data_IF_260178594257
#
_entry.id   IF_260178594257
#
_cell.length_a   1.000
_cell.length_b   1.000
_cell.length_c   1.000
_cell.angle_alpha   90.00
_cell.angle_beta   90.00
_cell.angle_gamma   90.00
#
_symmetry.space_group_name_H-M   'P 1'
#
loop_
_entity.id
_entity.type
_entity.pdbx_description
1 polymer ?
#
# COMPACT_ATOMS: atom_id res chain seq x y z
N UNK A 1 23.88 -23.38 -28.91
CA UNK A 1 23.69 -24.76 -28.78
C UNK A 1 24.20 -24.78 -26.99
N UNK A 2 22.84 -25.40 -26.97
CA UNK A 2 22.71 -25.89 -25.21
C UNK A 2 23.95 -26.42 -24.95
N UNK A 3 24.39 -26.19 -23.54
CA UNK A 3 25.55 -27.14 -23.40
C UNK A 3 25.21 -28.47 -22.94
N UNK A 4 23.87 -28.58 -21.98
CA UNK A 4 23.30 -29.78 -21.81
C UNK A 4 22.89 -30.87 -23.07
N UNK A 5 22.31 -29.85 -24.01
CA UNK A 5 21.89 -30.95 -25.36
C UNK A 5 23.04 -31.74 -26.19
N UNK A 6 24.73 -31.27 -26.10
CA UNK A 6 25.77 -31.94 -26.13
C UNK A 6 26.12 -32.70 -25.16
N UNK A 7 26.36 -32.82 -23.99
CA UNK A 7 26.53 -34.03 -22.68
C UNK A 7 25.42 -35.00 -22.44
N UNK A 8 23.73 -34.25 -22.52
CA UNK A 8 22.46 -35.11 -21.93
C UNK A 8 22.84 -35.02 -20.50
N UNK A 9 23.30 -33.86 -19.64
CA UNK A 9 23.27 -33.60 -18.34
C UNK A 9 22.86 -32.29 -18.29
N UNK A 10 22.30 -31.67 -17.21
CA UNK A 10 21.94 -30.50 -16.82
C UNK A 10 22.73 -30.12 -15.17
N UNK A 11 22.86 -29.16 -15.14
CA UNK A 11 23.17 -28.70 -13.83
C UNK A 11 22.31 -27.93 -13.27
N UNK A 12 21.84 -28.54 -11.90
CA UNK A 12 20.51 -28.16 -10.80
C UNK A 12 21.24 -28.03 -9.50
N UNK A 13 20.58 -27.06 -9.00
CA UNK A 13 21.03 -26.93 -7.68
C UNK A 13 20.20 -27.55 -7.14
N UNK A 14 20.03 -28.34 -5.99
CA UNK A 14 19.44 -29.48 -5.23
C UNK A 14 19.37 -28.82 -4.00
N UNK A 15 18.52 -28.49 -2.82
CA UNK A 15 18.08 -27.72 -1.46
C UNK A 15 17.03 -28.69 -1.02
N UNK A 16 17.94 -30.35 0.11
CA UNK A 16 17.89 -30.89 1.23
C UNK A 16 17.32 -29.90 2.02
N UNK A 17 17.34 -30.40 3.00
CA UNK A 17 16.45 -30.38 4.61
C UNK A 17 17.56 -29.32 5.26
N UNK A 18 18.41 -29.77 5.46
CA UNK A 18 20.03 -29.60 6.13
C UNK A 18 21.13 -28.93 4.95
N UNK A 19 21.25 -29.27 3.56
CA UNK A 19 22.18 -29.18 2.80
C UNK A 19 21.88 -28.57 1.59
N UNK A 20 22.73 -27.82 0.66
CA UNK A 20 22.87 -27.70 -0.22
C UNK A 20 23.85 -27.70 -1.26
N UNK A 21 23.17 -28.39 -2.53
CA UNK A 21 24.41 -29.44 -3.55
C UNK A 21 23.89 -28.81 -4.92
N UNK A 22 25.32 -27.98 -5.62
CA UNK A 22 25.06 -28.63 -7.52
C UNK A 22 25.74 -29.60 -7.87
N UNK A 23 24.82 -30.23 -8.72
CA UNK A 23 24.73 -31.32 -8.90
C UNK A 23 24.63 -31.52 -11.28
N UNK A 24 25.19 -32.39 -11.72
CA UNK A 24 24.81 -32.64 -13.02
C UNK A 24 24.38 -33.93 -12.83
N UNK A 25 23.19 -33.82 -13.41
CA UNK A 25 22.11 -34.83 -13.57
C UNK A 25 21.88 -35.08 -15.08
N UNK A 26 21.73 -36.61 -15.19
CA UNK A 26 21.32 -36.91 -16.07
C UNK A 26 19.98 -36.70 -16.81
N UNK A 27 20.04 -35.56 -18.20
CA UNK A 27 18.63 -35.85 -18.26
C UNK A 27 17.49 -36.49 -18.52
N UNK A 28 18.13 -37.60 -19.20
CA UNK A 28 16.92 -38.58 -20.14
C UNK A 28 16.59 -39.89 -19.09
N UNK A 29 17.12 -40.16 -17.29
CA UNK A 29 17.24 -40.88 -16.38
C UNK A 29 15.57 -40.49 -15.46
N UNK A 30 14.95 -41.53 -15.20
CA UNK A 30 13.59 -41.16 -14.56
C UNK A 30 14.14 -40.20 -12.88
N UNK A 31 13.44 -39.71 -12.34
CA UNK A 31 13.70 -39.04 -10.97
C UNK A 31 13.84 -39.90 -10.19
N UNK A 32 13.11 -41.41 -10.07
CA UNK A 32 13.45 -42.29 -9.05
C UNK A 32 14.86 -43.14 -8.90
N UNK A 33 15.35 -42.79 -10.33
CA UNK A 33 16.50 -43.31 -9.97
C UNK A 33 17.61 -42.43 -9.55
N UNK A 34 17.40 -40.96 -10.29
CA UNK A 34 18.48 -40.13 -9.38
C UNK A 34 18.47 -39.54 -8.08
N UNK A 35 17.43 -40.39 -7.56
CA UNK A 35 16.73 -40.02 -6.04
C UNK A 35 17.34 -40.27 -5.14
N UNK A 36 18.29 -41.75 -5.31
CA UNK A 36 18.96 -42.57 -4.23
C UNK A 36 20.38 -42.07 -4.37
N UNK A 37 20.79 -40.95 -5.19
CA UNK A 37 21.97 -40.77 -5.89
C UNK A 37 22.22 -39.13 -4.91
N UNK A 38 21.18 -38.37 -5.08
CA UNK A 38 20.64 -37.05 -4.89
C UNK A 38 20.93 -37.60 -3.51
N UNK A 39 20.16 -37.99 -2.74
CA UNK A 39 20.17 -38.35 -1.27
C UNK A 39 21.36 -38.99 -0.49
N UNK A 40 22.13 -39.29 -1.09
CA UNK A 40 23.48 -40.22 -0.51
C UNK A 40 24.28 -38.76 -0.72
N UNK A 41 24.35 -37.60 -1.78
CA UNK A 41 25.50 -36.61 -1.98
C UNK A 41 25.05 -35.81 -1.29
N UNK A 42 23.56 -35.51 -1.22
CA UNK A 42 23.20 -34.51 -0.09
C UNK A 42 23.36 -35.08 1.73
N UNK A 43 23.65 -36.25 1.96
CA UNK A 43 23.95 -37.05 3.03
C UNK A 43 25.45 -36.41 3.19
N UNK A 44 26.61 -37.15 1.97
CA UNK A 44 27.65 -37.10 2.52
C UNK A 44 28.33 -36.17 1.87
N UNK A 45 27.82 -35.44 1.01
CA UNK A 45 29.09 -34.75 0.13
C UNK A 45 29.34 -35.31 -1.17
N UNK A 46 29.66 -36.17 -1.10
CA UNK A 46 30.17 -37.20 -2.20
C UNK A 46 29.31 -38.15 -2.78
N UNK A 47 29.14 -38.75 -4.15
CA UNK A 47 28.86 -39.71 -5.14
C UNK A 47 28.71 -40.94 -4.80
N UNK A 48 30.04 -41.38 -4.37
CA UNK A 48 30.45 -42.56 -4.58
C UNK A 48 30.13 -43.46 -2.75
N UNK A 49 29.75 -42.47 -1.75
CA UNK A 49 29.35 -43.55 -0.75
C UNK A 49 28.11 -43.68 -0.45
N UNK A 50 28.02 -45.10 0.30
CA UNK A 50 26.51 -45.79 0.42
C UNK A 50 25.85 -45.07 1.14
N UNK A 51 24.36 -44.45 1.21
CA UNK A 51 23.89 -43.98 1.98
C UNK A 51 23.60 -44.51 3.37
N UNK A 52 23.73 -43.64 4.48
CA UNK A 52 24.23 -44.18 5.91
C UNK A 52 22.71 -45.24 6.07
N UNK A 53 23.08 -46.29 7.39
CA UNK A 53 22.08 -47.12 6.98
C UNK A 53 20.83 -46.11 8.38
N UNK A 54 21.45 -44.76 9.04
CA UNK A 54 20.26 -44.63 9.55
C UNK A 54 19.68 -43.42 8.64
N UNK A 55 19.71 -43.35 7.53
CA UNK A 55 19.39 -42.09 6.74
C UNK A 55 18.23 -42.90 6.05
N UNK A 56 18.47 -44.47 6.10
CA UNK A 56 17.07 -44.89 5.51
C UNK A 56 15.91 -45.49 6.08
N UNK A 57 16.50 -45.66 7.88
CA UNK A 57 15.01 -46.24 8.44
C UNK A 57 14.96 -45.09 9.21
N UNK A 58 14.88 -44.03 9.02
CA UNK A 58 14.33 -43.43 9.72
C UNK A 58 12.24 -42.52 9.42
N UNK A 59 12.50 -42.15 8.27
CA UNK A 59 11.92 -41.21 7.21
C UNK A 59 10.61 -42.25 6.50
N UNK A 60 9.85 -43.07 6.76
CA UNK A 60 8.45 -43.55 6.31
C UNK A 60 8.66 -44.31 5.19
N UNK A 61 7.22 -44.96 4.97
CA UNK A 61 6.96 -45.58 4.09
C UNK A 61 6.88 -44.55 2.64
N UNK A 62 6.85 -42.93 2.16
CA UNK A 62 6.99 -42.33 1.55
C UNK A 62 7.82 -41.94 0.84
N UNK A 63 8.09 -42.10 -0.77
CA UNK A 63 9.09 -41.86 -1.56
C UNK A 63 9.37 -40.53 -2.25
N UNK A 64 10.64 -39.93 -1.86
CA UNK A 64 11.08 -38.50 -2.35
C UNK A 64 10.85 -38.43 -3.64
N UNK A 65 10.52 -37.25 -4.16
CA UNK A 65 10.64 -36.82 -5.38
C UNK A 65 11.50 -35.28 -5.53
N UNK A 66 11.61 -34.58 -6.79
CA UNK A 66 11.95 -33.10 -6.66
C UNK A 66 10.79 -32.46 -6.73
N UNK A 67 10.82 -31.56 -6.76
CA UNK A 67 10.24 -30.10 -6.99
C UNK A 67 10.58 -28.78 -6.96
N UNK A 68 10.08 -28.06 -8.21
CA UNK A 68 10.83 -26.85 -8.60
C UNK A 68 10.45 -26.12 -7.06
N UNK A 69 11.05 -24.43 -6.60
CA UNK A 69 10.92 -24.27 -5.62
C UNK A 69 9.40 -23.55 -5.51
N UNK A 70 8.41 -23.69 -4.56
CA UNK A 70 7.30 -23.68 -3.63
C UNK A 70 6.44 -24.50 -5.24
N UNK A 71 6.83 -25.09 -5.73
CA UNK A 71 5.62 -25.89 -6.56
C UNK A 71 5.48 -27.21 -6.36
N UNK A 72 4.47 -28.38 -6.97
CA UNK A 72 4.12 -29.73 -6.30
C UNK A 72 5.32 -30.71 -7.24
N UNK A 73 5.58 -31.19 -6.50
CA UNK A 73 6.41 -32.54 -6.57
C UNK A 73 5.71 -33.15 -8.13
N UNK A 74 7.28 -33.44 -8.75
CA UNK A 74 7.23 -33.73 -9.90
C UNK A 74 7.19 -35.55 -9.65
N UNK A 75 6.25 -36.36 -11.02
CA UNK A 75 6.71 -37.59 -10.98
C UNK A 75 7.40 -38.27 -11.33
N UNK A 76 7.48 -39.64 -10.41
CA UNK A 76 8.69 -40.12 -10.52
C UNK A 76 8.79 -40.74 -11.64
N UNK A 77 8.00 -40.84 -12.76
CA UNK A 77 8.38 -41.03 -14.00
C UNK A 77 8.96 -40.49 -14.73
N UNK A 78 8.49 -39.39 -14.45
CA UNK A 78 8.74 -38.08 -15.50
C UNK A 78 10.44 -37.93 -15.08
N UNK A 79 11.23 -37.40 -16.81
CA UNK A 79 12.72 -36.67 -17.05
C UNK A 79 12.76 -36.08 -16.57
N UNK A 80 13.82 -35.04 -16.05
CA UNK A 80 14.67 -33.91 -16.47
C UNK A 80 14.22 -33.15 -17.67
N UNK A 81 14.38 -33.74 -19.16
CA UNK A 81 14.13 -33.37 -20.21
C UNK A 81 12.71 -33.30 -20.67
N UNK A 82 11.89 -33.82 -20.31
CA UNK A 82 10.49 -33.76 -20.45
C UNK A 82 10.06 -32.76 -19.49
N UNK A 83 10.30 -32.56 -18.31
CA UNK A 83 10.12 -31.46 -17.19
C UNK A 83 10.48 -30.04 -17.78
N UNK A 84 11.49 -30.24 -19.06
CA UNK A 84 12.04 -29.37 -19.55
C UNK A 84 12.99 -27.79 -18.56
N UNK A 85 13.44 -28.47 -17.42
CA UNK A 85 14.51 -27.93 -16.77
C UNK A 85 15.51 -27.75 -17.01
N UNK A 86 16.02 -26.21 -17.28
CA UNK A 86 17.02 -25.80 -17.44
C UNK A 86 18.19 -25.60 -16.65
N UNK A 87 19.60 -25.63 -17.26
CA UNK A 87 20.58 -25.71 -16.42
C UNK A 87 20.75 -24.20 -15.70
N UNK A 88 21.21 -24.76 -14.08
CA UNK A 88 21.13 -23.52 -12.95
C UNK A 88 19.84 -23.64 -12.72
N UNK A 89 19.00 -24.26 -12.65
CA UNK A 89 17.70 -24.20 -12.13
C UNK A 89 17.74 -24.85 -10.61
N UNK A 90 17.03 -24.65 -9.50
CA UNK A 90 16.58 -24.39 -7.94
C UNK A 90 15.87 -25.75 -7.99
N UNK A 91 16.17 -27.02 -7.51
CA UNK A 91 15.19 -28.20 -7.05
C UNK A 91 15.25 -28.32 -5.45
N UNK A 92 14.25 -28.66 -4.95
CA UNK A 92 14.02 -29.23 -3.22
C UNK A 92 13.56 -30.75 -3.74
N UNK A 93 14.92 -31.48 -2.73
CA UNK A 93 14.31 -32.89 -2.79
C UNK A 93 12.80 -32.77 -1.67
N UNK A 94 12.23 -33.37 -2.04
CA UNK A 94 10.67 -33.57 -1.05
C UNK A 94 9.94 -34.87 -0.75
N UNK A 95 9.72 -34.87 0.02
CA UNK A 95 8.70 -36.63 0.24
C UNK A 95 7.21 -36.04 -0.31
N UNK A 96 7.13 -37.14 -1.32
CA UNK A 96 5.50 -37.01 -1.92
C UNK A 96 4.40 -37.08 -1.59
N UNK A 97 3.58 -35.99 -1.55
CA UNK A 97 2.41 -35.83 -0.72
C UNK A 97 1.13 -37.15 -0.69
N UNK A 98 0.96 -37.58 0.51
CA UNK A 98 0.19 -38.82 0.92
C UNK A 98 -0.90 -38.17 -0.36
N UNK A 99 -1.10 -39.25 -1.26
CA UNK A 99 -2.55 -39.23 -1.66
C UNK A 99 -4.17 -38.85 -1.29
N UNK A 100 -5.18 -38.45 -1.73
CA UNK A 100 -5.76 -38.14 -1.02
C UNK A 100 -6.31 -39.04 -0.06
N UNK A 101 -6.76 -38.85 1.14
CA UNK A 101 -7.71 -39.63 1.89
C UNK A 101 -8.79 -39.95 1.28
N UNK A 102 -9.19 -41.25 1.54
CA UNK A 102 -10.25 -41.48 0.93
C UNK A 102 -11.67 -40.86 1.78
N UNK A 103 -12.20 -39.94 1.21
CA UNK A 103 -12.98 -39.35 1.39
C UNK A 103 -14.21 -40.44 2.52
N UNK A 104 -14.40 -39.81 3.82
CA UNK A 104 -15.28 -40.40 4.43
C UNK A 104 -16.68 -40.83 4.36
N UNK A 105 -16.80 -42.40 4.09
CA UNK A 105 -18.31 -42.46 3.61
C UNK A 105 -19.48 -42.49 4.65
N UNK A 106 -20.38 -41.01 4.65
CA UNK A 106 -20.95 -40.78 5.46
C UNK A 106 -22.69 -41.16 5.21
N UNK A 107 -23.46 -42.11 5.41
CA UNK A 107 -24.54 -42.67 5.55
C UNK A 107 -25.47 -41.96 5.78
N UNK A 108 -25.59 -41.27 7.11
CA UNK A 108 -26.99 -40.19 7.30
C UNK A 108 -26.81 -38.74 6.63
N UNK A 109 -27.77 -38.51 5.83
CA UNK A 109 -27.99 -37.03 5.41
C UNK A 109 -27.93 -36.25 6.19
N UNK A 110 -28.26 -36.38 7.16
CA UNK A 110 -28.41 -35.43 8.64
C UNK A 110 -26.82 -35.18 9.28
N UNK A 111 -26.11 -35.70 9.14
CA UNK A 111 -24.65 -36.10 9.21
C UNK A 111 -23.80 -35.09 8.57
N UNK A 112 -24.25 -35.77 7.12
CA UNK A 112 -23.61 -35.11 6.03
C UNK A 112 -23.90 -33.59 5.49
N UNK A 113 -25.13 -32.96 6.41
CA UNK A 113 -25.63 -31.91 6.31
C UNK A 113 -25.09 -30.71 7.43
N UNK A 114 -24.92 -31.62 8.52
CA UNK A 114 -23.74 -31.03 9.86
C UNK A 114 -22.53 -30.71 9.43
N UNK A 115 -22.16 -31.93 8.55
CA UNK A 115 -20.02 -31.67 8.23
C UNK A 115 -20.10 -30.70 7.48
N UNK A 116 -20.99 -30.86 6.20
CA UNK A 116 -21.32 -29.46 5.07
C UNK A 116 -21.12 -27.88 5.45
N UNK A 117 -22.86 -28.06 6.59
CA UNK A 117 -22.58 -26.89 7.65
C UNK A 117 -21.44 -26.54 8.28
N UNK A 118 -21.26 -27.30 9.26
CA UNK A 118 -19.62 -26.94 10.43
C UNK A 118 -18.51 -26.28 9.05
N UNK A 119 -18.06 -27.13 7.57
CA UNK A 119 -17.35 -26.39 6.83
C UNK A 119 -17.90 -25.11 5.99
N UNK A 120 -18.62 -24.60 6.07
CA UNK A 120 -19.35 -23.32 5.74
C UNK A 120 -19.43 -22.14 6.85
N UNK A 121 -19.99 -22.57 7.67
CA UNK A 121 -19.94 -21.61 8.88
C UNK A 121 -18.99 -21.72 10.23
N UNK A 122 -18.36 -20.60 10.84
CA UNK A 122 -17.70 -20.40 11.52
C UNK A 122 -18.71 -20.15 12.84
N UNK A 123 -18.48 -21.42 14.17
CA UNK A 123 -19.06 -20.78 15.21
C UNK A 123 -19.11 -19.51 16.27
N UNK A 124 -20.23 -18.87 16.59
CA UNK A 124 -19.50 -17.70 17.55
C UNK A 124 -18.52 -17.85 18.44
N UNK A 125 -17.59 -17.35 18.46
CA UNK A 125 -16.87 -17.45 19.60
C UNK A 125 -16.99 -16.19 19.91
N UNK A 126 -16.49 -16.07 21.52
CA UNK A 126 -16.07 -14.83 22.46
C UNK A 126 -15.01 -13.72 21.90
N UNK A 127 -14.09 -14.12 20.78
CA UNK A 127 -13.55 -13.02 20.26
C UNK A 127 -14.19 -12.29 19.35
N UNK A 128 -14.86 -12.93 19.03
CA UNK A 128 -15.89 -11.77 17.53
C UNK A 128 -16.81 -11.24 18.60
N UNK A 129 -17.34 -10.99 20.24
CA UNK A 129 -17.83 -10.41 20.28
C UNK A 129 -16.81 -9.11 20.68
N UNK A 130 -15.59 -9.30 20.59
CA UNK A 130 -14.50 -7.97 21.23
C UNK A 130 -14.58 -8.04 19.93
N UNK A 131 -14.70 -7.96 18.46
CA UNK A 131 -14.48 -7.24 16.98
C UNK A 131 -16.16 -6.82 17.01
N UNK A 132 -17.05 -7.56 17.38
CA UNK A 132 -17.90 -6.54 17.31
C UNK A 132 -18.48 -5.05 18.64
N UNK A 133 -18.16 -5.34 19.36
CA UNK A 133 -17.91 -4.29 20.61
C UNK A 133 -17.21 -3.12 19.65
N UNK A 134 -15.91 -3.28 19.36
CA UNK A 134 -14.89 -2.56 18.80
C UNK A 134 -15.83 -1.77 17.52
N UNK A 135 -16.72 -2.68 16.08
CA UNK A 135 -17.50 -2.08 15.26
C UNK A 135 -18.85 -1.28 16.51
N UNK A 136 -19.69 -1.20 17.13
CA UNK A 136 -20.09 -1.14 17.84
C UNK A 136 -19.77 0.46 18.82
N UNK A 137 -18.43 0.82 18.94
CA UNK A 137 -18.21 2.03 19.61
C UNK A 137 -17.85 2.90 18.60
N UNK A 138 -16.92 1.99 17.37
CA UNK A 138 -16.74 3.34 16.27
C UNK A 138 -18.01 3.97 15.71
N UNK A 139 -19.02 2.82 15.40
CA UNK A 139 -20.26 3.71 15.10
C UNK A 139 -20.87 4.76 15.91
N UNK A 140 -20.67 4.48 17.32
CA UNK A 140 -21.37 5.37 18.18
C UNK A 140 -20.92 6.73 18.07
N UNK A 141 -19.63 6.34 18.02
CA UNK A 141 -18.94 7.77 17.73
C UNK A 141 -18.83 8.47 16.68
N UNK A 142 -19.29 7.39 15.11
CA UNK A 142 -19.10 8.42 13.76
C UNK A 142 -20.76 9.21 13.78
N UNK A 143 -21.69 8.35 14.70
CA UNK A 143 -23.32 8.86 15.28
C UNK A 143 -23.01 10.15 15.78
N UNK A 144 -22.12 10.02 17.19
CA UNK A 144 -22.02 11.41 17.94
C UNK A 144 -21.24 12.72 17.30
N UNK A 145 -20.24 12.23 16.54
CA UNK A 145 -19.36 13.31 15.61
C UNK A 145 -20.97 13.97 14.54
N UNK A 146 -21.43 13.08 14.18
CA UNK A 146 -22.60 13.69 12.77
C UNK A 146 -23.38 14.00 13.53
N UNK A 147 -23.91 13.78 15.29
CA UNK A 147 -25.12 14.64 15.49
C UNK A 147 -24.20 15.82 15.95
N UNK A 148 -23.26 15.85 16.66
CA UNK A 148 -22.51 17.30 17.19
C UNK A 148 -22.45 18.08 15.73
N UNK A 149 -21.87 17.55 14.54
CA UNK A 149 -21.85 18.92 13.07
C UNK A 149 -23.17 19.01 12.80
N UNK A 150 -24.33 18.28 13.32
CA UNK A 150 -25.57 18.98 13.03
C UNK A 150 -26.06 19.69 13.98
N UNK A 151 -25.95 19.45 15.47
CA UNK A 151 -26.48 20.40 16.58
C UNK A 151 -25.29 22.05 16.16
N UNK A 152 -23.92 21.72 16.04
CA UNK A 152 -23.30 23.06 15.16
C UNK A 152 -24.10 23.65 14.52
N UNK A 153 -24.44 23.42 13.11
CA UNK A 153 -24.99 24.15 12.59
C UNK A 153 -26.45 24.64 12.72
N UNK A 154 -27.40 23.80 13.75
CA UNK A 154 -28.22 24.71 14.05
C UNK A 154 -28.30 25.18 15.30
N UNK A 155 -27.03 25.95 15.57
CA UNK A 155 -26.34 26.82 16.97
C UNK A 155 -26.61 26.48 18.11
N UNK A 156 -26.33 24.95 18.13
CA UNK A 156 -25.85 24.11 19.75
C UNK A 156 -24.50 24.45 19.82
N UNK A 157 -23.97 25.19 19.45
CA UNK A 157 -21.81 25.24 18.99
C UNK A 157 -21.51 24.80 20.50
N UNK A 158 -22.07 25.14 21.36
CA UNK A 158 -21.76 24.86 22.60
C UNK A 158 -21.10 23.44 23.50
N UNK A 159 -22.71 23.19 23.28
CA UNK A 159 -22.80 21.44 23.34
C UNK A 159 -21.76 20.70 22.47
N UNK A 160 -22.21 21.06 20.91
CA UNK A 160 -21.38 20.38 20.24
C UNK A 160 -19.71 20.14 20.19
N UNK A 161 -19.33 21.35 20.62
CA UNK A 161 -17.97 21.73 21.02
C UNK A 161 -17.70 20.73 22.55
N UNK A 162 -18.45 20.50 23.51
CA UNK A 162 -18.70 19.87 24.92
C UNK A 162 -18.78 18.59 24.16
N UNK A 163 -19.37 17.89 23.33
CA UNK A 163 -19.58 16.58 23.25
C UNK A 163 -18.28 15.72 22.79
N UNK A 164 -17.96 16.47 21.28
CA UNK A 164 -17.00 16.59 20.27
C UNK A 164 -15.53 16.50 21.20
N UNK A 165 -15.10 17.25 22.25
CA UNK A 165 -14.39 17.31 23.45
C UNK A 165 -14.05 16.05 24.13
N UNK A 166 -15.24 16.05 24.61
CA UNK A 166 -15.23 14.87 25.47
C UNK A 166 -15.36 13.71 25.02
N UNK A 167 -15.52 13.54 23.42
CA UNK A 167 -15.42 12.45 23.57
C UNK A 167 -14.22 11.69 22.68
N UNK A 168 -13.14 13.07 22.09
CA UNK A 168 -11.80 13.24 21.61
C UNK A 168 -10.84 12.35 22.91
N UNK A 169 -11.31 13.04 24.39
CA UNK A 169 -10.58 12.53 25.18
C UNK A 169 -11.35 11.14 25.97
N UNK A 170 -12.48 10.93 25.80
CA UNK A 170 -12.37 9.23 26.18
C UNK A 170 -11.57 8.46 24.90
N UNK A 171 -11.26 8.57 23.70
CA UNK A 171 -10.69 7.91 22.82
C UNK A 171 -9.28 7.96 23.21
N UNK A 172 -8.84 8.75 23.17
CA UNK A 172 -7.41 9.16 23.45
C UNK A 172 -7.08 8.59 25.08
N UNK A 173 -7.93 8.63 26.06
CA UNK A 173 -7.36 8.28 27.36
C UNK A 173 -7.85 6.26 27.31
N UNK A 174 -9.08 5.80 26.65
CA UNK A 174 -9.04 4.64 26.19
C UNK A 174 -7.87 3.76 25.60
N UNK A 175 -7.69 4.81 24.65
CA UNK A 175 -6.25 3.99 23.72
C UNK A 175 -5.09 3.89 24.35
N UNK A 176 -4.83 5.02 25.28
CA UNK A 176 -3.71 5.41 26.51
C UNK A 176 -3.84 3.55 26.97
N UNK A 177 -4.89 3.50 28.15
CA UNK A 177 -5.35 2.92 28.82
C UNK A 177 -4.85 1.25 28.45
N UNK A 178 -5.45 1.23 27.00
CA UNK A 178 -5.28 -0.14 26.58
C UNK A 178 -3.44 -0.72 25.98
N UNK A 179 -3.04 0.56 25.32
CA UNK A 179 -2.18 0.47 25.29
C UNK A 179 -0.86 -0.25 26.50
N UNK A 180 -1.29 0.52 27.53
CA UNK A 180 -0.60 0.36 29.29
C UNK A 180 -0.75 -1.27 29.28
N UNK A 181 -1.97 -1.73 29.10
CA UNK A 181 -2.17 -3.15 29.26
C UNK A 181 -1.95 -4.00 28.41
N UNK A 182 -1.21 -3.44 26.77
CA UNK A 182 -0.82 -4.63 26.49
C UNK A 182 -1.33 -5.24 25.14
N UNK A 183 -2.48 -4.29 24.92
CA UNK A 183 -3.39 -4.88 23.88
C UNK A 183 -3.67 -3.96 22.50
N UNK A 184 -1.89 -3.97 22.12
CA UNK A 184 -1.64 -3.24 21.05
C UNK A 184 -2.23 -2.98 20.04
N UNK A 185 -3.28 -4.22 19.20
CA UNK A 185 -4.05 -4.37 17.93
C UNK A 185 -5.24 -3.22 18.10
N UNK A 186 -6.07 -3.54 19.61
CA UNK A 186 -6.71 -3.02 20.38
C UNK A 186 -6.91 -1.41 20.34
N UNK A 187 -5.70 -1.04 20.86
CA UNK A 187 -5.28 0.23 21.52
C UNK A 187 -4.89 1.23 19.80
N UNK A 188 -4.22 0.63 18.73
CA UNK A 188 -4.10 1.05 17.52
C UNK A 188 -5.58 1.34 16.41
N UNK A 189 -6.43 0.70 16.80
CA UNK A 189 -7.78 0.66 16.01
C UNK A 189 -8.51 1.52 16.23
N UNK A 190 -8.71 1.90 17.88
CA UNK A 190 -8.96 3.20 18.49
C UNK A 190 -8.72 4.14 18.56
N UNK A 191 -7.17 4.39 18.78
CA UNK A 191 -6.57 5.38 18.25
C UNK A 191 -6.95 5.73 17.14
N UNK A 192 -6.45 5.30 15.98
CA UNK A 192 -7.00 5.00 14.57
C UNK A 192 -8.64 6.01 14.46
N UNK A 193 -9.21 5.48 15.55
CA UNK A 193 -11.19 5.89 15.66
C UNK A 193 -11.11 7.41 16.38
N UNK A 194 -9.90 7.34 17.37
CA UNK A 194 -9.54 8.84 17.83
C UNK A 194 -9.65 10.09 16.64
N UNK A 195 -8.99 9.94 15.66
CA UNK A 195 -8.32 10.93 14.74
C UNK A 195 -10.25 12.04 14.32
N UNK A 196 -11.36 11.11 14.12
CA UNK A 196 -12.56 11.86 13.71
C UNK A 196 -12.68 12.75 14.75
N UNK A 197 -12.90 12.35 16.00
CA UNK A 197 -13.63 13.61 17.08
C UNK A 197 -12.49 13.73 17.58
N UNK A 198 -11.27 13.80 17.49
CA UNK A 198 -10.30 14.91 17.93
C UNK A 198 -9.67 15.71 17.08
N UNK A 199 -10.32 15.88 15.58
CA UNK A 199 -10.15 17.12 14.43
C UNK A 199 -10.87 17.76 14.51
N UNK A 200 -12.70 17.24 14.92
CA UNK A 200 -13.72 17.72 15.17
C UNK A 200 -13.78 18.99 16.54
N UNK A 201 -12.84 18.51 17.66
CA UNK A 201 -12.81 18.93 18.73
C UNK A 201 -11.72 20.09 18.43
N UNK A 202 -10.56 20.05 17.88
CA UNK A 202 -9.85 21.08 17.60
C UNK A 202 -10.34 22.19 16.48
N UNK A 203 -10.69 21.87 15.76
CA UNK A 203 -12.13 23.00 15.14
C UNK A 203 -13.17 23.69 15.74
N UNK A 204 -13.98 22.76 16.42
CA UNK A 204 -14.97 23.04 17.83
C UNK A 204 -14.13 24.22 18.34
N UNK A 205 -12.95 23.94 19.19
CA UNK A 205 -12.57 24.86 20.12
C UNK A 205 -12.24 26.79 19.53
N UNK A 206 -12.33 26.98 18.21
CA UNK A 206 -11.71 28.22 17.87
C UNK A 206 -13.30 29.15 18.09
N UNK A 207 -13.21 30.53 18.12
CA UNK A 207 -14.94 30.70 18.51
C UNK A 207 -14.68 31.68 17.39
N UNK A 208 -16.55 31.68 16.84
CA UNK A 208 -16.49 32.61 15.38
C UNK A 208 -15.88 32.23 14.07
N UNK A 209 -16.26 32.66 12.75
CA UNK A 209 -16.88 32.25 11.60
C UNK A 209 -15.24 32.09 11.01
N UNK A 210 -14.34 32.42 11.55
CA UNK A 210 -13.25 31.85 10.49
C UNK A 210 -12.51 30.32 10.57
N UNK A 211 -12.90 29.85 8.78
CA UNK A 211 -12.89 28.77 8.63
C UNK A 211 -11.23 28.17 8.25
N UNK A 212 -10.10 29.24 8.15
CA UNK A 212 -8.47 28.76 8.10
C UNK A 212 -8.08 28.42 9.87
N UNK A 213 -8.53 29.09 10.39
CA UNK A 213 -7.71 28.99 11.85
C UNK A 213 -8.51 27.36 12.72
N UNK A 214 -9.40 27.30 12.34
CA UNK A 214 -10.53 26.11 12.46
C UNK A 214 -9.82 24.68 11.78
N UNK A 215 -9.32 25.29 10.75
CA UNK A 215 -9.06 23.80 9.60
C UNK A 215 -7.09 23.80 10.32
N UNK A 216 -6.92 25.00 10.32
CA UNK A 216 -5.32 24.67 11.08
C UNK A 216 -5.32 24.04 12.84
N UNK A 217 -6.33 23.95 12.95
CA UNK A 217 -6.13 23.41 14.48
C UNK A 217 -6.47 22.22 14.34
N UNK A 218 -7.39 21.66 13.36
CA UNK A 218 -8.09 20.13 13.44
C UNK A 218 -7.09 19.85 12.91
N UNK A 219 -6.18 20.18 12.09
CA UNK A 219 -4.77 19.94 11.24
C UNK A 219 -3.89 19.51 12.40
N UNK A 220 -3.83 20.07 12.93
CA UNK A 220 -2.44 20.19 14.39
C UNK A 220 -2.69 19.30 15.34
N UNK A 221 -3.79 18.94 15.38
CA UNK A 221 -3.96 17.81 16.47
C UNK A 221 -4.20 16.31 15.48
N UNK A 222 -4.33 16.07 14.49
CA UNK A 222 -4.44 15.26 13.95
C UNK A 222 -2.50 15.17 13.47
N UNK A 223 -1.89 15.19 13.25
CA UNK A 223 0.04 15.28 13.18
C UNK A 223 0.08 15.32 14.29
N UNK A 224 -0.28 16.17 15.09
CA UNK A 224 0.84 15.33 16.95
C UNK A 224 -0.09 13.99 17.26
N UNK A 225 -1.03 14.11 17.20
CA UNK A 225 -1.69 12.24 17.72
C UNK A 225 -0.80 11.23 16.43
N UNK A 226 -1.33 11.71 15.71
CA UNK A 226 -0.47 10.73 14.84
C UNK A 226 1.09 10.24 14.41
N UNK A 227 1.85 11.62 15.03
CA UNK A 227 3.30 11.32 15.22
C UNK A 227 3.51 10.37 16.63
N UNK A 228 2.37 10.87 17.64
CA UNK A 228 2.80 10.46 18.41
C UNK A 228 2.13 8.79 18.30
N UNK A 229 1.36 8.50 17.93
CA UNK A 229 1.20 6.91 17.39
C UNK A 229 2.05 6.44 16.91
N UNK A 230 2.29 6.81 15.74
CA UNK A 230 3.70 6.41 15.26
C UNK A 230 5.34 6.05 15.67
N UNK A 231 5.20 7.34 17.02
CA UNK A 231 6.60 6.91 17.92
C UNK A 231 6.63 5.74 19.04
N UNK A 232 5.02 5.63 19.29
CA UNK A 232 5.04 4.28 20.35
C UNK A 232 4.57 3.11 19.82
N UNK A 233 3.91 3.12 18.68
CA UNK A 233 3.27 1.70 18.21
C UNK A 233 3.84 1.64 16.68
N UNK A 234 4.09 0.58 16.44
CA UNK A 234 4.35 -0.34 14.88
C UNK A 234 3.24 -0.62 14.28
N UNK A 235 1.74 -0.24 14.73
CA UNK A 235 0.86 -0.63 13.77
C UNK A 235 0.31 0.14 13.13
N UNK A 236 -0.11 0.00 11.73
CA UNK A 236 -1.13 1.15 11.07
C UNK A 236 -0.07 2.13 10.54
N UNK A 237 1.72 1.69 10.10
CA UNK A 237 2.24 2.47 10.60
C UNK A 237 1.98 3.38 8.90
N UNK A 238 1.47 2.75 7.76
CA UNK A 238 1.38 3.33 6.63
C UNK A 238 -0.26 3.98 6.74
N UNK A 239 -1.30 3.79 7.65
CA UNK A 239 -2.48 4.95 7.88
C UNK A 239 -1.84 5.91 8.73
N UNK A 240 -1.03 6.06 9.73
CA UNK A 240 -0.42 7.42 10.35
C UNK A 240 0.23 8.29 9.62
N UNK A 241 1.06 7.65 8.98
CA UNK A 241 2.11 8.53 7.89
C UNK A 241 1.22 9.25 6.90
N UNK A 242 0.01 8.59 6.04
CA UNK A 242 -0.84 8.92 5.24
C UNK A 242 -1.41 10.13 6.32
N UNK A 243 -1.94 9.98 7.27
CA UNK A 243 -2.52 11.14 8.00
C UNK A 243 -1.63 12.41 7.99
N UNK A 244 -0.18 11.86 8.34
CA UNK A 244 0.60 12.99 9.29
C UNK A 244 1.33 13.96 8.09
N UNK A 245 1.33 13.69 6.56
CA UNK A 245 1.84 14.07 5.33
C UNK A 245 0.64 14.72 4.68
N UNK A 246 -0.72 14.38 5.18
CA UNK A 246 -2.11 15.00 4.25
C UNK A 246 -2.10 16.54 5.50
N UNK A 247 -1.80 16.23 6.73
CA UNK A 247 -2.35 17.13 7.63
C UNK A 247 -1.61 18.06 7.79
N UNK A 248 -0.22 17.62 8.21
CA UNK A 248 0.67 18.86 7.89
C UNK A 248 0.69 19.71 6.88
N UNK A 249 0.27 19.05 5.27
CA UNK A 249 0.18 19.42 4.45
C UNK A 249 -0.94 20.55 4.41
N UNK A 250 -2.11 20.19 5.06
CA UNK A 250 -3.26 21.03 4.72
C UNK A 250 -3.20 22.30 5.98
N UNK A 251 -2.21 22.08 7.72
CA UNK A 251 -1.68 22.65 8.02
C UNK A 251 -1.33 24.00 8.04
N UNK A 252 0.14 23.83 7.48
CA UNK A 252 0.91 24.63 6.45
C UNK A 252 -0.10 25.13 5.41
N UNK A 253 -0.82 24.80 4.66
CA UNK A 253 -2.03 25.44 3.65
C UNK A 253 -2.73 26.25 4.55
N UNK A 254 -3.14 26.37 5.48
CA UNK A 254 -4.13 26.90 6.24
C UNK A 254 -2.92 28.47 7.22
N UNK A 255 -2.30 28.11 7.54
CA UNK A 255 -1.20 28.84 8.05
C UNK A 255 -0.91 29.78 6.83
N UNK A 256 -0.78 29.40 5.52
CA UNK A 256 -0.68 30.28 4.66
C UNK A 256 -1.66 30.97 4.50
N UNK A 257 -2.68 30.84 4.34
CA UNK A 257 -4.13 31.42 4.53
C UNK A 257 -4.20 32.55 5.31
N UNK A 258 -3.91 32.27 6.96
CA UNK A 258 -3.99 32.95 7.72
C UNK A 258 -3.12 34.18 7.53
N UNK A 259 -1.58 33.59 7.34
CA UNK A 259 -0.63 34.65 7.41
C UNK A 259 -0.57 35.75 5.90
N UNK A 260 -0.86 35.77 4.81
CA UNK A 260 -0.81 35.91 3.83
C UNK A 260 -1.81 36.06 3.34
N UNK A 261 -2.97 35.58 3.22
CA UNK A 261 -4.45 35.46 2.61
C UNK A 261 -4.53 35.35 1.52
N UNK A 262 -3.68 34.58 1.02
CA UNK A 262 -3.68 33.84 -0.29
C UNK A 262 -5.03 33.05 -1.19
N UNK A 263 -5.12 33.50 -2.29
CA UNK A 263 -6.49 32.77 -2.88
C UNK A 263 -6.15 31.36 -2.74
N UNK A 264 -7.75 30.74 -2.79
CA UNK A 264 -7.59 29.15 -2.59
C UNK A 264 -6.82 28.64 -3.55
N UNK A 265 -7.26 28.77 -5.13
CA UNK A 265 -6.04 28.35 -6.01
C UNK A 265 -4.86 28.64 -6.20
N UNK A 266 -4.81 29.41 -5.60
CA UNK A 266 -3.02 29.48 -5.36
C UNK A 266 -2.58 28.34 -4.31
N UNK A 267 -3.27 28.27 -2.89
CA UNK A 267 -3.08 26.93 -1.86
C UNK A 267 -3.38 25.84 -2.66
N UNK A 268 -3.98 25.70 -3.88
CA UNK A 268 -4.11 24.53 -4.62
C UNK A 268 -3.39 24.43 -5.28
N UNK A 269 -2.75 24.98 -5.74
CA UNK A 269 -1.55 24.29 -6.98
C UNK A 269 -0.50 24.57 -6.13
N UNK A 270 -0.20 25.42 -4.80
CA UNK A 270 1.18 24.60 -4.01
C UNK A 270 0.56 23.22 -3.21
N UNK A 271 -0.38 22.35 -2.94
CA UNK A 271 -0.48 21.80 -2.48
C UNK A 271 -1.07 20.35 -3.86
N UNK A 272 -1.45 20.59 -4.48
CA UNK A 272 -0.77 20.21 -6.07
C UNK A 272 0.94 19.40 -6.13
N UNK A 273 1.13 20.54 -6.03
CA UNK A 273 2.61 20.40 -5.85
C UNK A 273 3.39 19.76 -5.23
N UNK A 274 2.92 19.83 -3.77
CA UNK A 274 3.46 18.52 -2.86
C UNK A 274 2.92 18.04 -2.73
N UNK A 275 1.55 17.28 -3.36
CA UNK A 275 1.15 15.96 -3.64
C UNK A 275 1.81 15.60 -4.52
N UNK A 276 2.56 15.59 -6.19
CA UNK A 276 3.29 15.48 -6.97
C UNK A 276 5.20 15.23 -6.24
N UNK A 277 5.25 16.17 -5.84
CA UNK A 277 6.88 15.95 -4.87
C UNK A 277 6.92 14.86 -4.12
N UNK A 278 5.75 14.40 -2.75
CA UNK A 278 5.45 13.33 -2.47
C UNK A 278 5.44 11.68 -3.20
N UNK A 279 5.03 12.02 -3.88
CA UNK A 279 4.86 10.52 -5.23
C UNK A 279 6.15 10.59 -5.75
N UNK A 280 7.29 11.58 -5.92
CA UNK A 280 8.31 11.46 -6.89
C UNK A 280 9.40 11.06 -5.53
N UNK A 281 9.02 11.27 -4.39
CA UNK A 281 10.34 11.40 -3.55
C UNK A 281 9.74 10.15 -2.31
N UNK A 282 8.52 9.62 -2.62
CA UNK A 282 8.03 8.44 -1.94
C UNK A 282 9.29 7.31 -1.83
N UNK A 283 9.93 6.63 -2.10
CA UNK A 283 10.86 6.17 -2.07
C UNK A 283 12.31 6.32 -1.28
N UNK A 284 12.65 7.41 -1.55
CA UNK A 284 14.16 7.90 -1.15
C UNK A 284 12.99 8.28 0.25
N UNK A 285 12.22 8.83 0.99
CA UNK A 285 12.22 9.66 2.46
C UNK A 285 11.56 7.92 3.09
N UNK A 286 10.25 6.91 2.44
CA UNK A 286 10.49 5.85 2.84
C UNK A 286 11.79 5.10 3.52
N UNK A 287 12.45 5.25 2.57
CA UNK A 287 13.93 4.02 2.64
C UNK A 287 14.77 4.98 4.07
N UNK A 288 14.79 6.61 3.56
CA UNK A 288 15.22 7.16 5.02
C UNK A 288 13.95 7.12 6.42
N UNK A 289 13.17 6.91 6.72
CA UNK A 289 12.08 6.51 7.14
C UNK A 289 12.66 5.44 7.95
N UNK A 290 12.64 4.34 7.48
CA UNK A 290 13.05 3.02 7.93
C UNK A 290 14.20 2.95 8.86
N UNK A 291 15.44 4.13 8.48
CA UNK A 291 16.77 3.65 8.63
C UNK A 291 17.31 2.85 7.89
N UNK A 292 17.14 2.58 6.73
CA UNK A 292 18.24 1.36 5.96
C UNK A 292 18.92 1.70 5.91
N UNK A 293 20.04 0.74 6.25
CA UNK A 293 21.54 1.23 6.03
C UNK A 293 21.92 1.69 4.70
N UNK A 294 22.91 2.69 4.40
CA UNK A 294 23.03 3.29 3.73
C UNK A 294 24.56 2.76 3.14
N UNK A 295 24.49 2.33 1.70
CA UNK A 295 25.77 1.34 0.99
C UNK A 295 26.78 2.07 1.53
N UNK A 296 27.72 1.89 1.55
CA UNK A 296 29.11 2.87 1.84
C UNK A 296 29.93 2.43 0.90
N UNK A 297 29.90 4.25 -0.46
CA UNK A 297 31.12 3.51 -1.39
C UNK A 297 31.95 4.02 -1.17
N UNK A 298 32.69 3.26 -1.06
CA UNK A 298 34.96 3.40 -0.41
C UNK A 298 35.04 4.80 -1.66
N UNK A 299 36.02 5.37 -1.31
CA UNK A 299 36.40 6.28 -2.30
C UNK A 299 37.27 5.01 -2.64
N UNK A 300 38.14 5.40 -4.57
CA UNK A 300 38.71 4.60 -4.87
C UNK A 300 40.67 4.93 -3.91
N UNK A 301 40.86 4.18 -3.75
CA UNK A 301 41.92 3.43 -2.95
C UNK A 301 41.83 3.03 -1.17
N UNK A 302 40.62 3.54 -1.13
CA UNK A 302 40.03 2.88 0.24
C UNK A 302 39.41 1.70 0.25
N UNK A 303 40.04 1.24 1.66
CA UNK A 303 39.87 -0.45 2.04
C UNK A 303 38.15 -0.88 1.98
N UNK A 304 37.82 -1.69 1.15
CA UNK A 304 36.30 -2.34 1.24
C UNK A 304 35.96 -1.98 2.52
N UNK A 305 34.46 -1.76 2.68
CA UNK A 305 33.81 -1.59 4.05
C UNK A 305 33.39 -3.30 4.51
N UNK A 306 33.61 -3.24 5.66
CA UNK A 306 33.00 -4.79 6.59
C UNK A 306 32.13 -5.17 5.99
N UNK A 307 31.70 -6.09 5.47
CA UNK A 307 30.45 -6.93 5.70
C UNK A 307 29.02 -6.46 7.01
N UNK A 308 27.79 -6.46 6.52
CA UNK A 308 26.47 -5.80 7.37
C UNK A 308 27.13 -7.28 8.07
N UNK A 309 26.87 -6.45 9.87
CA UNK A 309 26.44 -7.44 10.60
C UNK A 309 25.22 -8.50 10.41
N UNK A 310 25.14 -9.55 11.20
CA UNK A 310 24.18 -10.63 10.75
C UNK A 310 23.05 -10.05 11.77
N UNK A 311 23.27 -9.52 12.68
CA UNK A 311 22.01 -8.60 13.12
C UNK A 311 21.39 -7.58 12.37
N UNK A 312 22.04 -6.95 11.27
CA UNK A 312 21.44 -5.94 10.73
C UNK A 312 20.71 -7.00 9.65
N UNK A 313 21.27 -8.02 9.12
CA UNK A 313 20.78 -8.91 7.86
C UNK A 313 19.30 -9.64 8.19
N UNK A 314 19.20 -9.75 9.94
CA UNK A 314 18.14 -10.62 10.38
C UNK A 314 17.29 -9.29 10.70
N UNK A 315 17.32 -8.21 11.34
CA UNK A 315 16.18 -7.31 10.93
C UNK A 315 15.77 -6.41 9.38
N UNK A 316 16.89 -6.76 8.88
CA UNK A 316 16.30 -6.35 7.47
C UNK A 316 14.88 -6.92 6.70
N UNK A 317 14.34 -7.73 6.86
CA UNK A 317 13.21 -7.93 6.93
C UNK A 317 11.87 -6.79 7.45
N UNK A 318 12.00 -7.08 8.77
CA UNK A 318 11.28 -6.24 9.55
C UNK A 318 11.45 -4.20 9.24
N UNK A 319 12.82 -4.41 8.78
CA UNK A 319 12.92 -2.80 8.14
C UNK A 319 12.58 -2.63 6.76
N UNK A 320 12.33 -3.35 6.02
CA UNK A 320 11.84 -3.61 5.03
C UNK A 320 10.30 -3.35 4.67
N UNK A 321 9.19 -3.90 5.74
CA UNK A 321 7.94 -4.26 6.11
C UNK A 321 8.05 -2.74 6.05
N UNK A 322 8.40 -2.47 7.60
CA UNK A 322 8.11 -1.25 7.90
C UNK A 322 8.72 0.45 6.86
N UNK A 323 9.26 0.27 5.59
CA UNK A 323 9.80 1.12 4.34
C UNK A 323 8.56 1.24 3.63
N UNK A 324 8.20 -0.02 3.25
CA UNK A 324 6.79 -0.37 2.52
C UNK A 324 5.47 -0.01 3.27
N UNK A 325 5.73 0.48 4.10
CA UNK A 325 4.77 0.78 4.84
C UNK A 325 4.47 1.88 4.90
N UNK A 326 6.19 2.81 5.05
CA UNK A 326 5.47 4.39 5.11
C UNK A 326 5.65 4.95 3.46
N UNK A 327 5.99 3.82 2.61
CA UNK A 327 6.04 4.17 1.54
C UNK A 327 4.28 4.35 0.79
N UNK A 328 3.88 3.63 1.18
CA UNK A 328 2.20 3.27 0.84
C UNK A 328 1.47 3.87 1.32
N UNK A 329 1.50 4.66 3.06
CA UNK A 329 1.19 6.38 3.90
C UNK A 329 1.22 7.16 2.65
N UNK A 330 2.66 7.21 2.40
CA UNK A 330 3.18 8.74 1.62
C UNK A 330 2.24 8.86 0.02
N UNK A 331 2.11 7.50 -0.49
CA UNK A 331 1.34 7.44 -2.23
C UNK A 331 0.28 8.23 -1.45
N UNK A 332 -0.78 7.16 -0.50
CA UNK A 332 -2.10 7.67 -0.29
C UNK A 332 -2.42 8.83 -0.36
N UNK A 333 -1.55 9.87 1.30
CA UNK A 333 -1.00 10.98 1.28
C UNK A 333 -1.08 11.97 -0.27
N UNK A 334 0.13 11.25 -0.99
CA UNK A 334 -0.24 11.91 -2.72
C UNK A 334 -1.11 11.95 -3.16
N UNK A 335 -2.15 11.16 -3.32
CA UNK A 335 -3.18 11.30 -3.65
C UNK A 335 -4.39 12.18 -2.99
N UNK A 336 -4.80 11.67 -1.92
CA UNK A 336 -5.21 12.47 -1.24
C UNK A 336 -5.10 13.97 -1.23
N UNK A 337 -3.98 14.35 -1.60
CA UNK A 337 -3.14 16.17 -1.36
C UNK A 337 -3.67 16.46 -3.22
N UNK A 338 -3.61 15.53 -3.88
CA UNK A 338 -3.79 15.80 -5.35
C UNK A 338 -5.31 16.28 -5.52
N UNK A 339 -6.39 14.89 -5.05
CA UNK A 339 -7.68 15.44 -4.46
C UNK A 339 -7.99 16.56 -3.58
N UNK A 340 -7.52 17.00 -2.88
CA UNK A 340 -7.87 18.51 -1.97
C UNK A 340 -7.45 19.56 -2.83
N UNK A 341 -6.02 19.50 -3.60
CA UNK A 341 -5.46 20.67 -4.56
C UNK A 341 -6.19 20.96 -5.32
N UNK A 342 -6.87 19.90 -6.27
CA UNK A 342 -7.83 19.57 -7.44
C UNK A 342 -9.16 20.16 -7.49
N UNK A 343 -9.75 20.29 -5.54
CA UNK A 343 -10.69 21.06 -5.15
C UNK A 343 -10.83 22.36 -5.05
N UNK A 344 -9.62 22.35 -4.53
CA UNK A 344 -8.90 24.32 -3.96
C UNK A 344 -8.85 24.70 -5.37
N UNK A 345 -8.18 24.59 -6.29
CA UNK A 345 -8.35 24.99 -7.84
C UNK A 345 -8.90 25.50 -8.66
N UNK A 346 -10.35 24.51 -8.64
CA UNK A 346 -11.89 24.74 -9.05
C UNK A 346 -12.91 25.06 -8.40
N UNK A 347 -13.06 24.90 -7.35
CA UNK A 347 -13.79 25.33 -6.52
C UNK A 347 -14.24 26.66 -6.42
N UNK A 348 -13.80 27.84 -6.18
CA UNK A 348 -14.28 29.22 -5.54
C UNK A 348 -14.45 30.02 -6.73
N UNK A 349 -13.70 29.90 -8.21
CA UNK A 349 -13.93 30.64 -9.78
C UNK A 349 -15.72 30.42 -10.13
N UNK A 350 -16.57 31.09 -9.79
CA UNK A 350 -17.92 31.11 -10.71
C UNK A 350 -17.54 30.04 -12.03
N UNK A 351 -16.76 30.76 -13.09
CA UNK A 351 -15.89 30.08 -14.13
C UNK A 351 -14.49 29.99 -13.79
N UNK A 352 -14.12 28.86 -13.66
CA UNK A 352 -12.49 28.75 -13.29
C UNK A 352 -12.09 28.23 -14.63
N UNK A 353 -10.33 29.20 -14.89
CA UNK A 353 -9.80 29.33 -16.41
C UNK A 353 -9.90 27.99 -17.25
N UNK A 354 -9.71 27.90 -18.21
CA UNK A 354 -9.07 26.75 -19.12
C UNK A 354 -8.34 25.94 -18.44
N UNK A 355 -7.26 26.97 -18.04
CA UNK A 355 -6.04 26.31 -17.70
C UNK A 355 -6.06 25.81 -16.14
N UNK A 356 -6.92 25.93 -15.28
CA UNK A 356 -7.29 25.20 -14.13
C UNK A 356 -7.93 24.15 -14.23
N UNK A 357 -8.72 23.49 -14.90
CA UNK A 357 -9.01 22.93 -15.28
C UNK A 357 -8.46 21.53 -16.22
N UNK A 358 -7.53 21.96 -17.12
CA UNK A 358 -5.99 21.12 -17.60
C UNK A 358 -5.19 21.05 -16.74
N UNK A 359 -4.96 21.59 -15.77
CA UNK A 359 -4.11 21.50 -14.61
C UNK A 359 -4.40 20.53 -13.72
N UNK A 360 -5.94 20.23 -13.37
CA UNK A 360 -6.56 19.39 -12.77
C UNK A 360 -6.39 17.98 -13.34
N UNK A 361 -7.33 18.20 -14.79
CA UNK A 361 -7.32 16.51 -15.58
C UNK A 361 -5.60 16.30 -15.74
N UNK A 362 -4.57 16.76 -15.91
CA UNK A 362 -3.09 16.47 -16.15
C UNK A 362 -2.62 16.05 -15.02
N UNK A 363 -2.80 16.63 -13.71
CA UNK A 363 -2.12 15.95 -12.32
C UNK A 363 -2.64 14.78 -11.91
N UNK A 364 -4.42 14.69 -12.43
CA UNK A 364 -5.01 13.35 -12.22
C UNK A 364 -4.23 12.41 -13.53
N UNK A 365 -4.37 12.55 -14.27
CA UNK A 365 -3.86 11.65 -15.63
C UNK A 365 -1.98 11.05 -15.07
N UNK A 366 -1.58 12.14 -14.72
CA UNK A 366 0.16 11.23 -14.64
C UNK A 366 -0.26 10.86 -13.32
N UNK A 367 -0.83 11.00 -12.60
CA UNK A 367 -0.89 10.44 -10.73
C UNK A 367 -1.66 8.86 -11.32
N UNK A 368 -2.25 8.52 -12.14
CA UNK A 368 -2.66 7.58 -12.97
C UNK A 368 -1.83 6.87 -13.41
N UNK A 369 -1.24 7.61 -14.67
CA UNK A 369 0.03 6.58 -15.14
C UNK A 369 1.08 5.79 -14.51
N UNK A 370 1.54 7.27 -13.15
CA UNK A 370 2.09 6.64 -12.21
C UNK A 370 2.43 5.01 -11.52
N UNK A 371 1.08 4.32 -11.83
CA UNK A 371 0.77 3.16 -11.52
C UNK A 371 1.53 2.33 -11.78
N UNK A 372 1.88 2.39 -12.82
CA UNK A 372 2.99 1.63 -14.10
C UNK A 372 4.48 1.32 -13.62
N UNK A 373 4.75 2.41 -12.61
CA UNK A 373 6.18 2.62 -12.05
C UNK A 373 6.19 1.80 -10.63
N UNK A 374 5.29 1.23 -10.15
CA UNK A 374 5.08 0.71 -9.15
C UNK A 374 4.95 -1.28 -8.64
N UNK A 375 5.52 -2.14 -8.68
CA UNK A 375 5.25 -3.43 -8.37
C UNK A 375 4.32 -3.62 -7.74
N UNK A 376 4.50 -2.91 -6.51
CA UNK A 376 3.51 -3.08 -5.33
C UNK A 376 1.14 -2.80 -5.47
N UNK A 377 0.59 -3.67 -5.66
CA UNK A 377 -0.33 -3.66 -5.09
C UNK A 377 -1.17 -2.35 -4.33
N UNK A 378 -0.74 -2.14 -3.75
CA UNK A 378 -1.64 -0.91 -2.70
C UNK A 378 -1.25 0.39 -3.25
N UNK A 379 0.09 0.64 -3.51
CA UNK A 379 0.34 1.98 -4.01
C UNK A 379 -0.54 2.11 -5.65
N UNK A 380 -0.42 0.96 -6.30
CA UNK A 380 -1.00 1.06 -7.66
C UNK A 380 -2.74 1.37 -7.63
N UNK A 381 -3.37 0.78 -6.77
CA UNK A 381 -5.06 1.09 -6.26
C UNK A 381 -5.02 2.31 -5.82
N UNK A 382 -3.73 3.08 -5.55
CA UNK A 382 -4.01 4.29 -4.69
C UNK A 382 -4.20 5.47 -5.99
N UNK A 383 -2.94 4.90 -7.03
CA UNK A 383 -3.27 5.40 -8.32
C UNK A 383 -4.19 5.67 -8.89
N UNK A 384 -4.49 4.49 -8.79
CA UNK A 384 -5.83 4.28 -9.69
C UNK A 384 -7.05 4.84 -8.75
N UNK A 385 -7.22 4.54 -7.79
CA UNK A 385 -8.24 5.76 -7.33
C UNK A 385 -8.65 7.00 -7.62
N UNK A 386 -7.21 7.75 -8.08
CA UNK A 386 -7.14 9.37 -7.74
C UNK A 386 -8.11 9.89 -8.83
N UNK A 387 -8.70 9.58 -9.83
CA UNK A 387 -9.60 10.28 -10.80
C UNK A 387 -10.87 9.87 -10.37
N UNK A 388 -11.22 8.63 -9.86
CA UNK A 388 -12.38 8.28 -9.22
C UNK A 388 -12.12 9.28 -7.87
N UNK A 389 -11.58 9.34 -6.99
CA UNK A 389 -11.57 10.31 -6.04
C UNK A 389 -11.57 11.63 -6.27
N UNK A 390 -11.11 12.65 -7.22
CA UNK A 390 -11.20 13.38 -7.65
C UNK A 390 -12.60 14.24 -8.33
N UNK A 391 -12.99 12.82 -9.24
CA UNK A 391 -14.69 12.98 -9.95
C UNK A 391 -15.50 13.25 -9.34
N UNK A 392 -15.88 12.47 -7.72
CA UNK A 392 -16.45 12.21 -6.29
C UNK A 392 -16.18 13.51 -5.83
N UNK A 393 -14.88 14.11 -5.41
CA UNK A 393 -14.85 14.99 -4.68
C UNK A 393 -15.78 16.54 -5.18
N UNK A 394 -15.42 16.40 -6.45
CA UNK A 394 -16.03 17.64 -7.55
C UNK A 394 -17.21 17.40 -7.62
N UNK A 395 -17.76 16.51 -7.74
CA UNK A 395 -19.40 16.11 -7.53
C UNK A 395 -19.82 16.88 -6.32
N UNK A 396 -19.27 16.25 -4.94
CA UNK A 396 -19.64 16.56 -3.69
C UNK A 396 -20.03 18.08 -3.60
N UNK A 397 -18.64 18.89 -4.16
CA UNK A 397 -18.31 20.25 -3.75
C UNK A 397 -18.64 20.97 -4.44
N UNK A 398 -19.36 20.87 -5.92
CA UNK A 398 -19.91 21.18 -6.43
C UNK A 398 -21.47 21.47 -6.43
N UNK A 399 -22.39 20.39 -6.03
CA UNK A 399 -23.93 20.28 -5.53
C UNK A 399 -23.73 20.71 -4.22
N UNK A 400 -22.81 20.78 -3.03
CA UNK A 400 -22.91 21.37 -2.00
C UNK A 400 -22.83 23.24 -2.13
N UNK A 401 -22.45 23.45 -2.84
CA UNK A 401 -21.90 25.30 -3.93
C UNK A 401 -22.80 25.29 -4.32
N UNK A 402 -24.36 24.23 -4.37
CA UNK A 402 -25.46 25.01 -5.56
C UNK A 402 -25.18 24.77 -6.76
N UNK A 403 -24.12 24.31 -7.54
CA UNK A 403 -24.04 24.43 -9.00
C UNK A 403 -24.42 22.80 -9.33
N UNK A 404 -25.79 22.15 -9.60
CA UNK A 404 -26.46 21.06 -9.85
C UNK A 404 -25.72 20.90 -11.15
N UNK A 405 -25.21 21.72 -12.06
CA UNK A 405 -25.29 21.49 -13.56
C UNK A 405 -23.97 20.72 -13.32
N UNK A 406 -22.57 21.62 -13.19
CA UNK A 406 -21.64 21.18 -12.76
C UNK A 406 -21.49 19.38 -11.49
N UNK A 407 -22.16 20.02 -10.83
CA UNK A 407 -22.12 18.89 -10.57
C UNK A 407 -22.62 17.44 -11.35
N UNK A 408 -23.76 17.70 -12.12
CA UNK A 408 -23.81 16.62 -13.15
C UNK A 408 -23.27 15.92 -13.83
N UNK A 409 -22.03 16.95 -14.36
CA UNK A 409 -21.12 16.97 -15.26
C UNK A 409 -20.03 15.80 -14.46
N UNK A 410 -19.59 16.24 -13.31
CA UNK A 410 -18.70 15.56 -12.60
C UNK A 410 -19.65 14.08 -12.13
N UNK A 411 -20.57 13.80 -12.19
CA UNK A 411 -21.05 12.48 -11.52
C UNK A 411 -21.20 11.62 -12.99
N UNK A 412 -21.47 12.55 -14.14
CA UNK A 412 -21.45 11.89 -15.30
C UNK A 412 -20.19 11.19 -15.53
N UNK A 413 -18.65 12.13 -15.24
CA UNK A 413 -17.35 11.79 -15.57
C UNK A 413 -16.78 10.97 -14.44
N UNK A 414 -17.61 10.56 -13.40
CA UNK A 414 -17.43 9.13 -12.40
C UNK A 414 -17.96 8.08 -13.38
N UNK A 415 -19.45 7.80 -13.61
CA UNK A 415 -20.40 6.65 -14.35
C UNK A 415 -18.96 6.02 -15.79
N UNK A 416 -18.86 7.25 -16.44
CA UNK A 416 -17.72 6.79 -17.66
C UNK A 416 -16.66 6.52 -17.11
N UNK A 417 -15.65 6.69 -15.76
CA UNK A 417 -14.38 6.19 -15.51
C UNK A 417 -14.69 4.67 -14.88
N UNK A 418 -16.06 4.55 -14.33
CA UNK A 418 -16.47 3.17 -13.95
C UNK A 418 -16.24 2.30 -14.91
N UNK A 419 -17.24 2.91 -15.97
CA UNK A 419 -17.86 1.80 -17.12
C UNK A 419 -16.37 1.91 -18.34
N UNK A 420 -15.43 2.88 -18.34
CA UNK A 420 -13.62 2.34 -18.48
C UNK A 420 -13.05 1.47 -17.65
N UNK A 421 -13.16 1.57 -16.19
CA UNK A 421 -12.35 1.01 -15.45
C UNK A 421 -13.11 -0.78 -15.44
N UNK A 422 -14.55 -0.74 -15.60
CA UNK A 422 -15.00 -2.67 -15.75
C UNK A 422 -14.59 -2.68 -17.50
N UNK A 423 -14.56 -1.85 -18.39
CA UNK A 423 -13.74 -2.20 -20.04
C UNK A 423 -12.61 -3.11 -19.59
N UNK A 424 -11.36 -1.94 -18.93
CA UNK A 424 -10.57 -2.36 -18.84
C UNK A 424 -10.00 -3.57 -18.14
N UNK A 425 -11.07 -4.05 -16.80
CA UNK A 425 -11.75 -5.56 -16.48
C UNK A 425 -11.44 -6.68 -16.98
N UNK A 426 -12.63 -6.67 -18.14
CA UNK A 426 -13.00 -7.37 -18.71
C UNK A 426 -11.98 -7.52 -19.96
N UNK A 427 -10.29 -7.07 -20.46
CA UNK A 427 -9.69 -7.24 -21.57
C UNK A 427 -8.57 -7.94 -20.86
N UNK A 428 -8.12 -8.89 -21.40
CA UNK A 428 -7.15 -9.94 -20.81
C UNK A 428 -5.98 -8.48 -21.21
N UNK A 429 -4.98 -9.01 -19.99
CA UNK A 429 -3.98 -7.95 -20.26
C UNK A 429 -3.02 -8.27 -21.18
N UNK A 430 -2.68 -7.44 -21.88
CA UNK A 430 -1.16 -7.19 -22.96
C UNK A 430 -0.18 -6.77 -22.48
N UNK A 431 0.73 -7.69 -23.00
CA UNK A 431 2.07 -6.80 -22.53
C UNK A 431 2.48 -5.74 -23.42
N UNK A 432 2.49 -4.71 -22.66
CA UNK A 432 3.30 -3.77 -23.77
C UNK A 432 4.65 -4.08 -24.73
N UNK A 433 4.60 -3.21 -25.89
CA UNK A 433 5.90 -3.67 -26.61
C UNK A 433 6.70 -2.40 -26.04
N UNK A 434 8.19 -2.66 -26.06
CA UNK A 434 9.32 -1.97 -25.51
C UNK A 434 9.15 -0.05 -26.19
N UNK A 435 8.61 -0.30 -27.58
CA UNK A 435 8.05 0.94 -28.08
C UNK A 435 6.71 1.58 -27.47
N UNK A 436 6.12 0.72 -27.43
CA UNK A 436 4.58 1.20 -26.68
C UNK A 436 5.09 2.38 -25.40
N UNK A 437 5.69 1.08 -24.59
CA UNK A 437 5.88 1.60 -23.25
C UNK A 437 7.09 2.90 -23.08
N UNK A 438 8.28 3.44 -23.99
CA UNK A 438 8.57 4.72 -24.70
C UNK A 438 8.04 5.51 -24.88
N UNK A 439 6.90 5.09 -25.37
CA UNK A 439 5.87 6.37 -25.77
C UNK A 439 4.82 6.93 -24.87
N UNK A 440 4.41 6.03 -24.01
CA UNK A 440 3.62 6.38 -22.70
C UNK A 440 4.55 7.16 -21.49
N UNK A 441 5.99 6.74 -21.37
CA UNK A 441 6.76 7.48 -20.86
C UNK A 441 7.18 8.43 -21.15
N UNK A 442 7.28 9.16 -22.96
CA UNK A 442 7.10 9.99 -23.62
C UNK A 442 6.44 11.13 -22.86
N UNK A 443 5.13 10.49 -23.11
CA UNK A 443 3.78 11.20 -22.79
C UNK A 443 3.80 11.51 -21.61
N UNK A 444 4.06 10.80 -20.23
CA UNK A 444 3.62 11.41 -19.42
C UNK A 444 4.74 12.27 -18.39
N UNK A 445 6.02 11.99 -18.85
CA UNK A 445 7.16 13.90 -18.99
C UNK A 445 6.59 15.13 -19.47
N UNK A 446 6.34 14.65 -20.75
CA UNK A 446 5.51 15.67 -21.70
C UNK A 446 4.78 16.25 -20.80
N UNK A 447 3.35 15.84 -20.08
CA UNK A 447 2.59 15.74 -19.51
C UNK A 447 3.09 16.70 -17.78
N UNK A 448 4.15 15.97 -16.99
CA UNK A 448 4.81 16.69 -15.91
C UNK A 448 5.25 17.47 -16.41
N UNK A 449 6.48 18.19 -17.38
CA UNK A 449 6.77 19.07 -17.78
C UNK A 449 6.17 20.84 -17.58
N UNK A 450 4.91 20.15 -18.43
CA UNK A 450 3.98 21.74 -18.66
C UNK A 450 3.35 22.10 -17.32
N UNK A 451 3.47 21.21 -16.20
CA UNK A 451 2.33 21.40 -15.02
C UNK A 451 3.18 22.76 -14.26
N UNK A 452 4.35 23.12 -13.85
CA UNK A 452 4.82 24.02 -13.28
C UNK A 452 4.68 25.03 -14.08
N UNK A 453 5.06 25.23 -15.01
CA UNK A 453 4.71 26.58 -15.77
C UNK A 453 2.95 27.06 -15.77
N UNK A 454 1.77 26.20 -15.69
CA UNK A 454 0.53 26.08 -15.82
C UNK A 454 0.55 26.96 -14.39
N UNK A 455 0.40 26.02 -13.05
CA UNK A 455 0.55 27.02 -11.74
C UNK A 455 1.32 28.11 -11.67
N UNK A 456 2.18 28.24 -12.27
CA UNK A 456 2.82 29.38 -12.28
C UNK A 456 1.90 30.64 -12.40
N UNK A 457 1.85 30.37 -13.85
CA UNK A 457 0.86 31.28 -14.68
C UNK A 457 -0.48 31.26 -13.86
N UNK A 458 -1.58 30.57 -13.15
CA UNK A 458 -2.30 30.31 -12.43
C UNK A 458 -2.64 31.14 -11.79
N UNK A 459 -1.21 31.18 -10.39
CA UNK A 459 -0.78 31.65 -9.53
C UNK A 459 -0.69 33.16 -9.72
N UNK A 460 -0.66 34.21 -11.24
CA UNK A 460 -0.19 34.88 -11.37
C UNK A 460 1.02 35.43 -10.98
N UNK A 461 2.13 34.88 -11.22
CA UNK A 461 3.27 34.85 -10.32
C UNK A 461 4.37 35.84 -11.56
N UNK A 462 3.90 35.21 -13.17
CA UNK A 462 4.62 36.11 -14.38
C UNK A 462 3.59 37.27 -14.61
N UNK A 463 2.35 37.28 -14.32
CA UNK A 463 1.81 38.62 -14.59
C UNK A 463 2.59 39.68 -13.42
N UNK A 464 2.66 39.20 -11.92
CA UNK A 464 3.19 40.21 -11.37
C UNK A 464 4.52 40.56 -11.84
N UNK A 465 6.17 39.62 -12.98
CA UNK A 465 6.76 39.64 -12.97
C UNK A 465 7.03 40.93 -13.66
N UNK A 466 5.70 40.65 -15.06
CA UNK A 466 5.54 41.51 -16.18
C UNK A 466 5.27 42.92 -15.69
N UNK A 467 4.24 42.93 -14.56
CA UNK A 467 4.16 44.14 -14.11
C UNK A 467 4.48 45.36 -13.12
N UNK A 468 5.55 44.62 -12.52
CA UNK A 468 6.50 45.25 -11.75
C UNK A 468 7.82 46.05 -12.45
N UNK A 469 8.21 45.53 -13.69
CA UNK A 469 8.88 45.85 -14.72
C UNK A 469 8.39 47.28 -15.73
N UNK A 470 7.34 47.35 -15.12
CA UNK A 470 6.50 49.27 -15.58
C UNK A 470 6.31 49.95 -14.41
N UNK A 471 6.95 49.84 -13.21
CA UNK A 471 7.13 50.37 -12.18
C UNK A 471 8.76 51.27 -12.20
#
# INVERSE_FOLDING_TARGET
MDPAAATGQVRVAIIGEDAAVDLALPTTLAIRELIPRIRATLATGRDDDDVPADAVNDDGLRPYSLAPLGGTPFSLDATLATLNIDDGEQLILCKLPPGPTAPPVVEDIADASAIHSASQFKPFEHAMLRTAAQAVVVTAATLTCGLAIYGWHRGYRVWSAAALGALAVVFVAVTIWLYRRGLLATAGRLGLAAAAPLALAGAAVVPGDAAAPRVFLAAAFLVAWSLLLLAVTNSWVATHTAVVAVTATVAAAAGARILWHLPYLSLGCGVLAVSLLLASNAPTVSAMWARFPLPNVPAPGEPTPAASSLAELEDLPRKTATCNSYQSGLIAASVILSVIGSVLVVWLPDAPPLLAWWLVVVTTTVTVLRMRIWDSAIPALWFLATPFLTAIALTVSFTAAGHLVSGLYAAAAVVALTLVLLGAAAIKPRELSIPQRRWLDLFENALLITIPPAMLWLIGLISLIRNRGIL
#
